data_IF_603487552538
#
_entry.id   IF_603487552538
#
_cell.length_a   1.000
_cell.length_b   1.000
_cell.length_c   1.000
_cell.angle_alpha   90.00
_cell.angle_beta   90.00
_cell.angle_gamma   90.00
#
_symmetry.space_group_name_H-M   'P 1'
#
loop_
_entity.id
_entity.type
_entity.pdbx_description
1 polymer ?
#
# COMPACT_ATOMS: atom_id res chain seq x y z
N UNK A 1 -6.79 29.55 -13.60
CA UNK A 1 -7.44 28.00 -13.77
C UNK A 1 -6.74 27.66 -13.38
N UNK A 2 -7.59 26.44 -13.18
CA UNK A 2 -7.14 25.01 -12.52
C UNK A 2 -6.95 23.91 -13.29
N UNK A 3 -6.09 22.80 -13.38
CA UNK A 3 -5.67 21.98 -14.25
C UNK A 3 -5.43 20.70 -13.64
N UNK A 4 -5.98 19.39 -14.12
CA UNK A 4 -5.35 17.90 -13.42
C UNK A 4 -4.35 17.77 -14.75
N UNK A 5 -3.40 17.26 -14.55
CA UNK A 5 -2.52 16.39 -15.49
C UNK A 5 -1.67 15.21 -15.18
N UNK A 6 -2.65 14.03 -15.73
CA UNK A 6 -2.29 12.43 -14.93
C UNK A 6 -0.71 11.76 -16.03
N UNK A 7 0.08 11.80 -14.76
CA UNK A 7 1.17 10.97 -15.60
C UNK A 7 1.37 9.71 -14.91
N UNK A 8 0.36 9.25 -14.64
CA UNK A 8 -0.06 7.25 -14.10
C UNK A 8 -0.94 6.98 -13.61
N UNK A 9 -1.54 5.36 -12.82
CA UNK A 9 -2.21 5.35 -12.65
C UNK A 9 -3.52 5.75 -13.87
N UNK A 10 -3.27 5.27 -15.54
CA UNK A 10 -4.33 5.67 -16.04
C UNK A 10 -4.91 4.44 -16.70
N UNK A 11 -5.76 3.44 -17.19
CA UNK A 11 -5.76 2.39 -17.38
C UNK A 11 -4.98 1.37 -16.97
N UNK A 12 -4.06 1.31 -15.76
CA UNK A 12 -3.31 0.43 -14.85
C UNK A 12 -3.98 0.41 -13.40
N UNK A 13 -3.46 -0.73 -12.87
CA UNK A 13 -3.70 -0.33 -11.31
C UNK A 13 -2.14 -0.26 -11.01
N UNK A 14 -1.94 0.87 -10.02
CA UNK A 14 -0.66 1.34 -9.09
C UNK A 14 0.00 2.83 -10.21
N UNK A 15 1.19 2.85 -9.77
CA UNK A 15 1.88 3.94 -10.43
C UNK A 15 1.13 5.30 -10.25
N UNK A 16 0.84 5.84 -9.46
CA UNK A 16 -0.05 7.13 -9.70
C UNK A 16 0.78 8.43 -9.47
N UNK A 17 0.42 9.02 -10.19
CA UNK A 17 1.19 10.56 -10.55
C UNK A 17 -0.16 11.62 -10.85
N UNK A 18 -0.30 12.57 -10.12
CA UNK A 18 -1.35 13.04 -10.64
C UNK A 18 -0.82 14.72 -10.42
N UNK A 19 -1.08 15.80 -11.00
CA UNK A 19 -0.04 17.01 -11.09
C UNK A 19 -1.32 18.21 -11.16
N UNK A 20 -1.86 18.57 -10.07
CA UNK A 20 -2.71 19.41 -9.75
C UNK A 20 -1.78 21.01 -10.18
N UNK A 21 -2.15 21.86 -11.03
CA UNK A 21 -1.79 23.63 -11.08
C UNK A 21 -2.85 24.52 -11.23
N UNK A 22 -2.67 25.20 -9.92
CA UNK A 22 -3.47 26.49 -9.71
C UNK A 22 -3.00 27.67 -10.04
N UNK A 23 -2.90 28.73 -10.57
CA UNK A 23 -2.00 29.99 -10.83
C UNK A 23 -0.86 30.01 -10.34
N UNK A 24 -0.35 28.93 -11.04
CA UNK A 24 1.25 28.52 -11.24
C UNK A 24 1.50 28.00 -10.35
N UNK A 25 0.80 27.97 -8.84
CA UNK A 25 1.40 27.09 -8.32
C UNK A 25 1.03 25.70 -8.38
N UNK A 26 1.93 24.40 -8.33
CA UNK A 26 1.88 22.67 -9.35
C UNK A 26 2.23 21.98 -7.83
N UNK A 27 1.49 21.38 -7.45
CA UNK A 27 1.18 19.88 -6.63
C UNK A 27 1.09 18.34 -7.36
N UNK A 28 2.51 18.10 -6.74
CA UNK A 28 2.29 16.07 -7.47
C UNK A 28 1.50 15.54 -6.05
N UNK A 29 0.39 14.84 -6.65
CA UNK A 29 -0.11 13.83 -5.77
C UNK A 29 0.38 12.25 -5.97
N UNK A 30 0.81 11.67 -5.28
CA UNK A 30 1.87 10.58 -5.75
C UNK A 30 3.07 10.77 -6.61
N UNK A 31 3.84 9.54 -6.30
CA UNK A 31 4.49 9.22 -7.72
C UNK A 31 5.38 7.34 -7.09
N UNK A 32 4.62 7.02 -7.93
CA UNK A 32 4.44 5.60 -7.53
C UNK A 32 4.78 4.62 -9.03
N UNK A 33 5.24 3.33 -8.21
CA UNK A 33 5.34 2.52 -9.71
C UNK A 33 4.11 2.17 -10.02
N UNK A 34 4.05 1.51 -11.39
CA UNK A 34 2.87 1.21 -12.08
C UNK A 34 3.14 -0.64 -12.24
N UNK A 35 2.38 -1.36 -11.74
CA UNK A 35 2.12 -3.20 -11.14
C UNK A 35 2.73 -3.29 -13.13
N UNK A 36 1.85 -3.57 -13.55
CA UNK A 36 1.70 -4.00 -14.93
C UNK A 36 2.77 -3.19 -16.16
N UNK A 37 3.03 -2.51 -15.93
CA UNK A 37 4.03 -1.40 -16.79
C UNK A 37 5.47 -2.22 -16.69
N UNK A 38 5.73 -2.10 -15.58
CA UNK A 38 7.43 -3.34 -15.56
C UNK A 38 7.51 -4.28 -15.93
N UNK A 39 6.30 -4.90 -15.51
CA UNK A 39 6.26 -6.69 -16.40
C UNK A 39 6.37 -6.75 -17.49
N UNK A 40 5.88 -5.99 -18.57
CA UNK A 40 6.23 -5.88 -19.93
C UNK A 40 8.42 -6.16 -20.35
N UNK A 41 8.89 -5.32 -19.23
CA UNK A 41 9.96 -5.21 -20.02
C UNK A 41 11.09 -5.67 -19.02
N UNK A 42 10.61 -5.54 -17.25
CA UNK A 42 11.38 -6.23 -16.08
C UNK A 42 11.15 -7.58 -15.55
N UNK A 43 11.68 -7.90 -15.00
CA UNK A 43 11.70 -9.58 -14.13
C UNK A 43 12.88 -9.70 -12.87
N UNK A 44 12.38 -10.18 -12.13
CA UNK A 44 12.97 -10.61 -10.52
C UNK A 44 14.99 -10.25 -11.28
N UNK A 45 15.52 -10.73 -12.22
CA UNK A 45 17.10 -10.41 -12.26
C UNK A 45 17.16 -9.45 -13.50
N UNK A 46 16.22 -9.18 -14.11
CA UNK A 46 16.46 -7.67 -15.38
C UNK A 46 15.76 -6.71 -14.99
N UNK A 47 16.71 -5.61 -14.40
CA UNK A 47 16.16 -4.26 -13.56
C UNK A 47 16.80 -3.42 -14.51
N UNK A 48 16.17 -2.11 -14.26
CA UNK A 48 17.01 -1.08 -14.54
C UNK A 48 18.51 -0.28 -13.79
N UNK A 49 19.18 0.14 -14.66
CA UNK A 49 20.34 0.42 -14.14
C UNK A 49 20.63 0.78 -12.98
N UNK A 50 21.37 0.23 -11.72
CA UNK A 50 21.53 1.01 -10.81
C UNK A 50 22.35 2.33 -11.07
N UNK A 51 23.03 2.41 -12.34
CA UNK A 51 23.90 3.72 -12.42
C UNK A 51 22.99 4.64 -13.11
N UNK A 52 21.89 4.62 -13.96
CA UNK A 52 20.86 5.28 -15.09
C UNK A 52 19.35 4.95 -14.90
N UNK A 53 18.92 4.73 -13.45
CA UNK A 53 17.66 4.09 -13.96
C UNK A 53 16.64 5.03 -14.54
N UNK A 54 16.51 6.16 -14.08
CA UNK A 54 15.61 7.42 -14.79
C UNK A 54 16.12 7.53 -16.15
N UNK A 55 16.96 6.87 -16.75
CA UNK A 55 17.06 7.08 -18.29
C UNK A 55 16.78 5.87 -18.32
N UNK A 56 16.45 4.62 -18.36
CA UNK A 56 16.07 2.87 -18.55
C UNK A 56 14.44 3.43 -18.60
N UNK A 57 14.12 3.57 -17.16
CA UNK A 57 12.32 4.08 -17.10
C UNK A 57 11.94 4.80 -17.90
N UNK A 58 12.74 6.29 -18.71
CA UNK A 58 11.91 7.09 -19.41
C UNK A 58 12.44 6.51 -20.66
N UNK A 59 13.21 5.25 -21.14
CA UNK A 59 13.10 4.42 -22.33
C UNK A 59 11.56 3.60 -22.92
N UNK A 60 11.24 3.68 -21.57
CA UNK A 60 10.06 2.84 -21.37
C UNK A 60 8.52 3.30 -21.23
N UNK A 61 8.90 4.75 -21.18
CA UNK A 61 7.71 5.86 -20.76
C UNK A 61 6.94 5.26 -19.19
N UNK A 62 7.93 4.15 -18.47
CA UNK A 62 7.45 4.46 -17.47
C UNK A 62 7.76 5.48 -16.01
N UNK A 63 8.31 6.39 -16.65
CA UNK A 63 8.32 7.92 -16.04
C UNK A 63 8.16 9.35 -16.66
N UNK A 64 7.34 9.80 -16.25
CA UNK A 64 7.00 11.11 -17.20
C UNK A 64 8.47 12.24 -17.44
N UNK A 65 8.74 12.66 -18.30
CA UNK A 65 9.95 13.73 -18.85
C UNK A 65 9.54 15.13 -18.14
N UNK A 66 9.23 15.05 -16.86
CA UNK A 66 8.85 16.51 -16.23
C UNK A 66 9.95 17.45 -15.87
N UNK A 67 9.99 18.82 -16.68
CA UNK A 67 11.31 19.64 -16.15
C UNK A 67 10.70 19.99 -14.95
N UNK A 68 12.22 19.93 -14.03
CA UNK A 68 12.31 20.43 -12.88
C UNK A 68 12.08 19.88 -11.52
N UNK A 69 11.80 18.74 -11.82
CA UNK A 69 10.98 17.15 -11.16
C UNK A 69 12.61 16.20 -10.73
N UNK A 70 13.17 16.43 -11.56
CA UNK A 70 14.19 15.14 -10.91
C UNK A 70 15.60 15.86 -10.25
N UNK A 71 16.14 14.60 -9.67
CA UNK A 71 17.72 14.96 -9.41
C UNK A 71 18.35 15.06 -10.28
N UNK A 72 19.24 16.16 -10.07
CA UNK A 72 20.26 16.72 -11.37
C UNK A 72 21.19 15.21 -11.73
N UNK A 73 21.83 13.93 -10.64
CA UNK A 73 22.23 13.63 -10.63
C UNK A 73 22.16 12.13 -11.73
N UNK A 74 20.79 12.01 -11.35
CA UNK A 74 20.22 10.82 -12.34
C UNK A 74 19.37 11.29 -13.54
N UNK A 75 19.92 12.57 -14.08
CA UNK A 75 19.67 13.19 -15.62
C UNK A 75 20.54 13.07 -16.23
N UNK A 76 21.73 12.07 -15.99
CA UNK A 76 22.93 12.00 -17.14
C UNK A 76 22.70 11.19 -18.15
N UNK A 77 22.10 11.38 -19.63
CA UNK A 77 21.94 10.42 -20.61
C UNK A 77 20.31 10.71 -20.55
N UNK A 78 19.76 11.39 -20.06
CA UNK A 78 18.17 11.03 -20.33
C UNK A 78 17.98 11.66 -21.64
N UNK A 79 18.72 13.32 -21.64
CA UNK A 79 17.88 14.52 -22.67
C UNK A 79 17.42 15.29 -21.66
N UNK A 80 16.87 14.97 -20.95
CA UNK A 80 16.26 15.93 -19.83
C UNK A 80 17.38 16.62 -19.19
N UNK A 81 17.01 18.60 -19.59
CA UNK A 81 18.22 19.21 -18.99
C UNK A 81 17.65 19.29 -17.06
N UNK A 82 18.72 19.37 -16.44
CA UNK A 82 18.42 19.63 -15.16
C UNK A 82 18.06 21.29 -15.15
N UNK A 83 16.89 21.48 -14.63
CA UNK A 83 16.60 22.78 -14.16
C UNK A 83 16.37 22.92 -12.28
N UNK A 84 16.41 24.19 -11.92
CA UNK A 84 15.51 23.87 -10.41
C UNK A 84 14.24 23.87 -10.33
N UNK A 85 13.68 23.48 -9.31
CA UNK A 85 12.67 22.66 -8.92
C UNK A 85 11.32 23.12 -9.56
N UNK A 86 10.28 23.26 -10.09
CA UNK A 86 9.38 23.91 -10.47
C UNK A 86 7.89 23.25 -9.73
N UNK A 87 8.13 22.24 -8.95
CA UNK A 87 6.83 21.80 -8.67
C UNK A 87 7.14 22.19 -6.93
N UNK A 88 6.03 22.84 -6.38
CA UNK A 88 5.82 23.52 -5.38
C UNK A 88 6.13 22.52 -3.94
N UNK A 89 5.23 21.13 -4.19
CA UNK A 89 5.73 20.21 -3.45
C UNK A 89 4.86 18.95 -3.49
N UNK A 90 5.39 17.61 -3.03
CA UNK A 90 4.51 16.19 -3.44
C UNK A 90 3.78 15.78 -1.97
N UNK A 91 3.04 15.40 -2.37
CA UNK A 91 1.76 14.84 -1.37
C UNK A 91 1.36 13.62 -1.39
N UNK A 92 1.67 12.69 -0.85
CA UNK A 92 1.54 10.96 -0.51
C UNK A 92 0.56 10.83 0.16
N UNK A 93 -0.50 10.03 -1.23
CA UNK A 93 -2.01 9.42 -0.02
C UNK A 93 -1.32 8.16 0.64
N UNK A 94 -0.21 7.31 1.08
CA UNK A 94 0.08 6.28 1.81
C UNK A 94 0.96 5.71 1.24
N UNK A 95 2.00 4.59 2.32
CA UNK A 95 2.90 3.80 2.38
C UNK A 95 3.45 2.94 0.96
N UNK A 96 2.96 2.82 0.38
CA UNK A 96 2.67 1.15 -0.58
C UNK A 96 3.41 1.79 -2.08
N UNK A 97 4.26 1.24 -2.49
CA UNK A 97 5.13 1.19 -3.78
C UNK A 97 4.54 1.82 -4.68
N UNK A 98 3.44 2.11 -5.29
CA UNK A 98 2.58 2.14 -6.46
C UNK A 98 2.49 3.81 -6.41
N UNK A 99 2.28 4.21 -5.02
CA UNK A 99 2.13 5.69 -4.63
C UNK A 99 3.43 6.22 -4.25
N UNK A 100 4.44 5.46 -3.84
CA UNK A 100 5.73 6.11 -3.16
C UNK A 100 6.98 5.68 -4.07
N UNK A 101 7.17 4.38 -4.52
CA UNK A 101 8.15 3.80 -4.89
C UNK A 101 9.17 4.61 -5.67
N UNK A 102 9.06 6.13 -6.54
CA UNK A 102 9.98 6.26 -7.64
C UNK A 102 10.27 7.65 -6.76
N UNK A 103 9.74 7.81 -5.10
CA UNK A 103 10.39 9.82 -4.83
C UNK A 103 11.30 9.79 -4.43
N UNK A 104 12.78 8.41 -4.18
CA UNK A 104 13.98 8.60 -4.40
C UNK A 104 14.09 9.29 -5.84
N UNK A 105 13.31 9.15 -6.67
CA UNK A 105 14.04 10.19 -7.97
C UNK A 105 13.54 11.93 -8.07
N UNK A 106 12.88 12.19 -7.10
CA UNK A 106 12.32 13.54 -7.58
C UNK A 106 13.57 14.19 -6.65
N UNK A 107 14.13 15.82 -7.31
CA UNK A 107 14.50 16.81 -6.55
C UNK A 107 14.57 17.15 -4.97
N UNK A 108 15.69 17.09 -4.06
CA UNK A 108 15.62 16.49 -2.86
C UNK A 108 14.89 17.91 -1.97
N UNK A 109 14.89 19.20 -3.40
CA UNK A 109 14.88 20.63 -2.48
C UNK A 109 13.11 20.21 -2.56
N UNK A 110 12.57 19.70 -3.19
CA UNK A 110 11.20 19.41 -3.08
C UNK A 110 10.75 19.30 -1.64
N UNK A 111 9.76 19.62 -1.24
CA UNK A 111 8.76 19.28 -0.06
C UNK A 111 8.05 18.30 -0.04
N UNK A 112 8.38 17.42 0.95
CA UNK A 112 7.37 16.04 0.71
C UNK A 112 5.95 16.08 1.96
N UNK A 113 4.59 15.79 1.67
CA UNK A 113 3.95 15.54 3.04
C UNK A 113 3.29 14.46 2.56
N UNK A 114 3.40 13.99 3.82
CA UNK A 114 2.87 12.54 3.84
C UNK A 114 2.15 12.58 5.51
N UNK A 115 1.06 11.23 5.82
CA UNK A 115 0.77 11.03 6.88
C UNK A 115 2.07 10.66 7.95
N UNK A 116 1.81 10.90 9.42
CA UNK A 116 3.00 10.39 10.43
C UNK A 116 3.38 9.14 10.34
N UNK A 117 2.26 7.72 10.13
CA UNK A 117 2.58 6.71 10.23
C UNK A 117 3.34 6.50 9.23
N UNK A 118 2.62 6.88 7.63
CA UNK A 118 3.37 6.92 6.23
C UNK A 118 4.96 6.61 6.15
N UNK A 119 5.20 8.11 6.84
CA UNK A 119 7.18 8.69 7.66
C UNK A 119 7.25 7.31 8.08
N UNK A 120 6.91 6.76 9.12
CA UNK A 120 7.63 6.11 9.94
C UNK A 120 7.77 4.65 9.13
N UNK A 121 6.45 4.15 8.18
CA UNK A 121 7.08 3.29 7.52
C UNK A 121 7.87 3.23 6.30
N UNK A 122 7.91 4.68 5.68
CA UNK A 122 9.03 4.31 4.75
C UNK A 122 10.64 4.42 4.99
N UNK A 123 10.69 5.06 6.35
CA UNK A 123 11.74 4.75 7.04
C UNK A 123 12.54 3.67 7.49
N UNK A 124 10.94 2.63 7.82
CA UNK A 124 11.31 1.44 8.52
C UNK A 124 11.65 0.38 7.11
N UNK A 125 11.27 0.96 5.83
CA UNK A 125 11.64 0.17 4.59
C UNK A 125 13.18 0.32 4.45
N UNK A 126 13.57 1.60 4.37
CA UNK A 126 14.99 1.78 4.39
C UNK A 126 15.72 1.73 5.00
N UNK A 127 15.62 1.03 6.36
CA UNK A 127 16.34 0.55 7.58
C UNK A 127 16.34 -0.75 6.90
N UNK A 128 15.12 -1.36 6.52
CA UNK A 128 15.33 -3.01 6.50
C UNK A 128 15.74 -3.46 5.30
N UNK A 129 16.13 -2.49 4.18
CA UNK A 129 16.07 -2.88 2.62
C UNK A 129 17.72 -1.75 2.29
N UNK A 130 18.54 -2.34 1.96
CA UNK A 130 19.96 -1.52 1.27
C UNK A 130 19.44 -1.02 -0.38
N UNK A 131 18.00 -1.39 -0.87
CA UNK A 131 17.77 -1.37 -2.06
C UNK A 131 16.71 -0.24 -2.19
N UNK A 132 16.33 0.21 -1.28
CA UNK A 132 15.25 1.29 -1.00
C UNK A 132 15.73 2.53 -0.35
N UNK A 133 14.89 3.69 -1.58
CA UNK A 133 15.79 4.75 -1.16
C UNK A 133 14.46 5.94 -1.48
N UNK A 134 14.10 6.65 -0.48
CA UNK A 134 13.00 7.75 -1.08
C UNK A 134 13.28 9.00 -1.07
N UNK A 135 14.54 9.49 -0.78
CA UNK A 135 15.66 10.27 -0.84
C UNK A 135 15.39 11.03 0.60
N UNK A 136 16.09 12.34 0.14
CA UNK A 136 16.46 13.27 1.95
C UNK A 136 15.69 14.34 1.51
N UNK A 137 13.95 14.61 1.45
CA UNK A 137 13.01 15.53 1.26
C UNK A 137 13.28 16.68 2.67
N UNK A 138 12.66 17.48 2.41
CA UNK A 138 11.63 18.44 3.51
C UNK A 138 10.34 17.47 3.95
N UNK A 139 10.78 16.66 4.64
CA UNK A 139 9.19 15.78 5.43
C UNK A 139 8.44 16.29 5.82
N UNK A 140 7.33 16.98 6.03
CA UNK A 140 6.02 17.41 6.45
C UNK A 140 5.23 16.58 6.37
N UNK A 141 5.21 16.37 7.71
CA UNK A 141 3.80 15.08 8.54
C UNK A 141 2.58 15.97 8.87
N UNK A 142 1.73 15.40 8.54
CA UNK A 142 0.50 16.33 9.13
C UNK A 142 -1.18 14.67 9.50
N UNK A 143 -2.00 15.61 9.93
CA UNK A 143 -3.13 14.31 10.88
C UNK A 143 -4.68 15.13 9.85
N UNK A 144 -5.51 14.26 9.79
CA UNK A 144 -7.00 15.06 9.58
C UNK A 144 -7.21 15.68 10.82
N UNK A 145 -7.59 16.80 9.89
CA UNK A 145 -8.36 18.40 11.18
C UNK A 145 -7.01 19.12 10.12
N UNK A 146 -6.35 19.16 10.14
CA UNK A 146 -5.03 20.01 9.50
C UNK A 146 -5.86 20.53 7.96
N UNK A 147 -5.12 21.66 7.67
CA UNK A 147 -5.18 22.56 6.48
C UNK A 147 -3.96 22.89 5.84
N UNK A 148 -3.44 22.31 4.84
CA UNK A 148 -1.64 23.21 4.60
C UNK A 148 -2.22 23.57 3.28
N UNK A 149 -1.58 25.30 3.29
CA UNK A 149 -1.81 26.08 2.27
C UNK A 149 -0.47 26.08 1.35
N UNK A 150 -0.55 25.75 0.58
CA UNK A 150 0.86 25.71 -0.43
C UNK A 150 0.54 26.47 -1.94
N UNK A 151 1.04 27.74 -1.85
CA UNK A 151 1.00 28.86 -2.90
C UNK A 151 -0.76 29.35 -2.98
N UNK A 152 -1.29 28.71 -4.02
CA UNK A 152 -3.36 29.43 -4.37
C UNK A 152 -3.85 28.45 -3.55
N UNK A 153 -3.63 27.00 -3.13
CA UNK A 153 -4.08 26.03 -2.95
C UNK A 153 -4.15 25.45 -1.42
N UNK A 154 -5.01 25.68 -0.77
CA UNK A 154 -5.53 25.04 0.28
C UNK A 154 -5.32 23.41 0.52
N UNK A 155 -4.64 22.58 0.88
CA UNK A 155 -4.68 20.87 0.97
C UNK A 155 -5.79 20.39 2.35
N UNK A 156 -6.43 20.23 2.57
CA UNK A 156 -6.81 19.06 3.30
C UNK A 156 -6.73 17.90 3.43
N UNK A 157 -6.12 17.02 4.36
CA UNK A 157 -5.67 15.78 4.23
C UNK A 157 -7.00 14.96 5.39
N UNK A 158 -7.49 13.88 4.94
CA UNK A 158 -8.79 13.33 5.74
C UNK A 158 -8.47 11.64 5.48
N UNK A 159 -8.15 11.19 6.67
CA UNK A 159 -7.73 9.89 6.55
C UNK A 159 -8.96 8.97 6.31
N UNK A 160 -8.56 7.78 5.49
CA UNK A 160 -9.11 6.56 4.76
C UNK A 160 -9.19 5.63 5.72
N UNK A 161 -10.29 4.22 5.52
CA UNK A 161 -9.60 3.15 5.84
C UNK A 161 -9.21 2.42 4.70
N UNK A 162 -7.23 1.99 4.58
CA UNK A 162 -6.94 0.97 3.34
C UNK A 162 -6.07 -0.25 4.47
N UNK A 163 -5.25 -1.27 3.36
CA UNK A 163 -4.86 -2.16 4.09
C UNK A 163 -3.75 -1.68 5.23
N UNK A 164 -3.47 -0.41 4.57
CA UNK A 164 -2.20 0.53 5.63
C UNK A 164 -2.46 1.23 6.37
N UNK A 165 -1.52 1.66 7.64
CA UNK A 165 -1.98 2.62 8.35
C UNK A 165 -1.91 4.10 7.69
N UNK A 166 -2.22 5.35 8.26
CA UNK A 166 -2.06 6.56 7.98
C UNK A 166 -2.35 6.88 6.18
N UNK A 167 -3.37 6.04 5.42
CA UNK A 167 -4.02 6.45 3.91
C UNK A 167 -4.95 7.49 4.00
N UNK A 168 -4.43 8.40 3.41
CA UNK A 168 -5.52 10.26 3.19
C UNK A 168 -6.19 10.06 1.87
N UNK A 169 -7.27 10.28 1.67
CA UNK A 169 -7.57 11.34 1.00
C UNK A 169 -7.47 12.66 0.95
N UNK A 170 -7.54 13.60 -0.39
CA UNK A 170 -7.52 14.69 0.02
C UNK A 170 -8.73 15.66 -0.75
N UNK A 171 -8.83 16.15 0.27
CA UNK A 171 -9.61 17.80 0.06
C UNK A 171 -9.03 18.89 -0.77
N UNK A 172 -8.89 19.49 -1.66
CA UNK A 172 -7.70 20.35 -3.14
C UNK A 172 -8.57 21.74 -2.54
N UNK A 173 -8.55 22.76 -2.10
CA UNK A 173 -9.06 23.98 -2.37
C UNK A 173 -8.22 24.43 -3.39
N UNK A 174 -9.05 25.05 -4.49
CA UNK A 174 -8.41 25.93 -5.43
C UNK A 174 -9.05 27.43 -6.11
N UNK A 175 -8.49 27.74 -7.10
CA UNK A 175 -9.06 28.85 -7.27
C UNK A 175 -10.90 28.64 -8.03
N UNK A 176 -10.96 27.63 -8.42
CA UNK A 176 -12.37 27.11 -9.62
C UNK A 176 -13.05 26.38 -8.53
N UNK A 177 -12.43 25.92 -7.63
CA UNK A 177 -13.43 25.07 -6.84
C UNK A 177 -12.29 24.00 -6.31
N UNK A 178 -13.65 22.82 -5.58
CA UNK A 178 -13.05 22.20 -4.95
C UNK A 178 -12.38 20.82 -5.53
N UNK A 179 -11.43 20.06 -5.67
CA UNK A 179 -11.17 18.89 -6.40
C UNK A 179 -10.95 17.87 -5.20
N UNK A 180 -11.38 16.92 -5.61
CA UNK A 180 -10.72 15.70 -4.48
C UNK A 180 -10.02 14.80 -4.67
N UNK A 181 -9.39 13.95 -4.55
CA UNK A 181 -8.67 12.78 -4.45
C UNK A 181 -8.79 11.87 -3.42
N UNK A 182 -9.50 10.44 -3.60
CA UNK A 182 -9.19 9.38 -3.25
C UNK A 182 -8.26 8.89 -2.40
N UNK A 183 -6.81 8.68 -3.38
CA UNK A 183 -6.39 7.98 -2.89
C UNK A 183 -7.02 6.54 -2.85
N UNK A 184 -6.21 5.56 -2.34
CA UNK A 184 -7.10 4.16 -1.78
C UNK A 184 -7.84 4.10 -1.07
N UNK A 185 -9.11 3.47 -1.05
CA UNK A 185 -9.72 3.37 0.26
C UNK A 185 -10.63 1.50 -0.14
N UNK A 186 -11.46 1.92 1.15
CA UNK A 186 -12.07 0.46 1.51
C UNK A 186 -13.34 0.77 2.51
N UNK A 187 -14.29 -0.13 2.43
CA UNK A 187 -15.69 0.43 2.99
C UNK A 187 -15.54 -1.06 3.87
N UNK A 188 -14.85 -1.87 4.09
CA UNK A 188 -15.46 -3.43 4.69
C UNK A 188 -14.15 -3.63 5.79
N UNK A 189 -13.39 -2.46 5.90
CA UNK A 189 -11.86 -2.77 7.10
C UNK A 189 -12.47 -2.16 8.38
N UNK A 190 -11.04 -2.70 9.10
CA UNK A 190 -11.67 -2.23 10.92
C UNK A 190 -12.18 -0.36 10.88
N UNK A 191 -11.75 0.17 10.12
CA UNK A 191 -12.26 1.60 10.50
C UNK A 191 -12.83 2.17 9.01
N UNK A 192 -13.72 1.71 8.83
CA UNK A 192 -14.89 2.59 7.40
C UNK A 192 -15.27 3.49 8.11
N UNK A 193 -15.57 3.92 9.21
CA UNK A 193 -15.91 5.27 9.70
C UNK A 193 -14.60 6.40 9.09
N UNK A 194 -13.37 6.10 9.41
CA UNK A 194 -12.67 7.17 8.52
C UNK A 194 -13.05 7.36 6.83
N UNK A 195 -13.30 6.12 6.38
CA UNK A 195 -13.95 6.73 4.90
C UNK A 195 -15.27 6.86 4.57
N UNK A 196 -16.36 6.76 5.73
CA UNK A 196 -17.16 7.21 5.46
C UNK A 196 -17.20 9.02 5.99
N UNK A 197 -16.26 9.40 7.18
CA UNK A 197 -15.87 10.92 7.07
C UNK A 197 -15.01 11.45 6.17
N UNK A 198 -14.86 10.79 5.16
CA UNK A 198 -13.92 11.51 4.33
C UNK A 198 -14.97 11.56 3.09
N UNK A 199 -15.86 10.84 2.77
CA UNK A 199 -16.70 10.55 1.61
C UNK A 199 -17.84 12.00 2.13
N UNK A 200 -18.25 12.24 3.22
CA UNK A 200 -19.11 13.07 3.89
C UNK A 200 -18.13 14.59 3.87
N UNK A 201 -17.26 14.91 3.94
CA UNK A 201 -16.56 15.76 3.58
C UNK A 201 -16.48 16.27 2.46
N UNK A 202 -16.24 14.84 1.74
CA UNK A 202 -15.96 15.30 -0.11
C UNK A 202 -17.36 15.83 -0.23
N UNK A 203 -18.30 15.18 -0.73
CA UNK A 203 -19.40 15.76 -0.49
C UNK A 203 -19.65 17.17 -0.02
N UNK A 204 -19.55 17.74 1.10
CA UNK A 204 -19.56 19.12 1.67
C UNK A 204 -18.61 20.49 0.59
N UNK A 205 -17.63 19.65 0.70
CA UNK A 205 -16.92 20.75 -0.49
C UNK A 205 -17.26 20.98 -1.70
N UNK A 206 -18.65 20.11 -1.87
CA UNK A 206 -19.32 20.23 -3.62
C UNK A 206 -18.35 20.49 -4.74
N UNK A 207 -17.35 19.58 -5.11
CA UNK A 207 -16.52 19.46 -5.75
C UNK A 207 -16.71 19.55 -7.14
N UNK A 208 -15.90 20.53 -8.02
CA UNK A 208 -15.89 20.57 -9.54
C UNK A 208 -15.25 19.30 -10.02
N UNK A 209 -14.43 18.89 -9.36
CA UNK A 209 -13.71 17.61 -9.98
C UNK A 209 -13.35 16.28 -9.02
N UNK A 210 -13.65 15.06 -9.15
CA UNK A 210 -12.97 14.05 -8.23
C UNK A 210 -12.10 13.17 -9.22
N UNK A 211 -11.04 12.58 -8.68
CA UNK A 211 -10.17 11.59 -9.34
C UNK A 211 -10.43 10.23 -7.90
N UNK A 212 -10.96 9.53 -8.54
CA UNK A 212 -11.26 8.26 -8.03
C UNK A 212 -10.64 7.12 -8.22
N UNK A 213 -9.71 6.16 -7.75
CA UNK A 213 -9.69 4.87 -7.30
C UNK A 213 -10.98 4.04 -7.99
N UNK A 214 -10.09 2.79 -8.64
CA UNK A 214 -11.06 1.97 -9.41
C UNK A 214 -10.71 0.33 -9.67
N UNK A 215 -9.80 0.26 -8.62
CA UNK A 215 -8.98 -1.23 -8.71
C UNK A 215 -10.22 -2.47 -8.59
N UNK A 216 -10.94 -2.49 -8.05
CA UNK A 216 -12.08 -3.58 -8.34
C UNK A 216 -13.13 -3.46 -9.32
N UNK A 217 -12.99 -2.56 -9.69
CA UNK A 217 -14.20 -2.14 -11.12
C UNK A 217 -14.24 -3.28 -12.43
N UNK A 218 -15.18 -4.10 -12.03
CA UNK A 218 -14.93 -5.38 -13.06
C UNK A 218 -13.90 -6.58 -12.86
N UNK A 219 -13.72 -6.63 -11.40
CA UNK A 219 -13.69 -7.69 -10.38
C UNK A 219 -13.97 -8.63 -10.03
N UNK A 220 -15.60 -8.63 -10.54
CA UNK A 220 -16.56 -8.94 -8.95
C UNK A 220 -16.48 -10.56 -8.82
N UNK A 221 -15.75 -11.06 -9.82
CA UNK A 221 -15.49 -12.23 -9.37
C UNK A 221 -14.93 -13.07 -8.48
N UNK A 222 -13.86 -11.94 -8.12
CA UNK A 222 -12.75 -12.02 -6.42
C UNK A 222 -13.48 -12.48 -5.36
N UNK A 223 -13.71 -13.21 -4.59
CA UNK A 223 -14.14 -13.16 -3.54
C UNK A 223 -13.39 -12.16 -2.44
N UNK A 224 -14.40 -11.51 -1.66
CA UNK A 224 -13.39 -10.54 -0.45
C UNK A 224 -14.68 -10.45 0.74
N UNK A 225 -13.92 -10.73 1.98
CA UNK A 225 -14.29 -10.62 3.16
C UNK A 225 -13.96 -9.64 3.61
N UNK A 226 -14.92 -9.38 4.74
CA UNK A 226 -14.61 -7.96 5.41
C UNK A 226 -13.99 -8.61 6.13
N UNK A 227 -12.94 -7.48 7.18
CA UNK A 227 -11.91 -8.00 8.40
C UNK A 227 -12.50 -8.82 9.60
N UNK A 228 -13.63 -8.61 9.99
CA UNK A 228 -14.49 -9.17 10.66
C UNK A 228 -14.51 -10.73 10.29
N UNK A 229 -14.80 -10.73 8.90
CA UNK A 229 -15.19 -12.78 8.98
C UNK A 229 -13.79 -13.26 8.58
N UNK A 230 -12.89 -12.76 8.19
CA UNK A 230 -11.36 -13.07 8.14
C UNK A 230 -11.10 -13.26 9.68
N UNK A 231 -11.09 -12.48 10.33
CA UNK A 231 -11.06 -13.20 12.03
C UNK A 231 -11.63 -14.18 12.24
N UNK A 232 -13.12 -13.99 12.08
CA UNK A 232 -14.42 -15.15 12.56
C UNK A 232 -13.62 -16.72 12.15
N UNK A 233 -13.52 -16.73 11.21
CA UNK A 233 -13.23 -18.07 10.41
C UNK A 233 -11.71 -18.28 10.40
N UNK A 234 -11.03 -17.53 10.78
CA UNK A 234 -9.30 -17.65 11.22
C UNK A 234 -9.18 -18.39 12.44
N UNK A 235 -9.89 -17.76 13.58
CA UNK A 235 -10.16 -18.20 14.77
C UNK A 235 -10.77 -19.75 15.05
N UNK A 236 -11.81 -19.78 13.95
CA UNK A 236 -12.73 -21.04 13.61
C UNK A 236 -11.68 -22.18 13.52
N UNK A 237 -10.45 -21.94 12.17
CA UNK A 237 -9.43 -23.02 12.13
C UNK A 237 -8.63 -23.26 13.14
N UNK A 238 -8.34 -22.27 13.67
CA UNK A 238 -6.76 -22.35 15.05
C UNK A 238 -7.51 -22.88 16.12
N UNK A 239 -8.99 -22.91 16.20
CA UNK A 239 -9.66 -23.65 17.88
C UNK A 239 -9.76 -25.12 17.53
N UNK A 240 -9.80 -24.86 16.15
CA UNK A 240 -10.26 -26.44 15.88
C UNK A 240 -8.91 -27.30 15.76
N UNK A 241 -7.96 -27.12 15.65
CA UNK A 241 -6.42 -28.02 15.63
C UNK A 241 -5.85 -27.59 16.50
N UNK A 242 -4.83 -28.49 16.89
CA UNK A 242 -3.37 -29.09 17.48
C UNK A 242 -2.55 -28.77 16.62
N UNK A 243 -2.77 -28.59 15.43
CA UNK A 243 -1.75 -28.69 14.29
C UNK A 243 -1.02 -26.75 14.38
N UNK A 244 0.02 -26.70 13.39
CA UNK A 244 0.57 -25.73 13.21
C UNK A 244 -0.61 -24.97 12.68
N UNK A 245 -0.66 -23.52 12.83
CA UNK A 245 -1.84 -22.36 11.97
C UNK A 245 -0.48 -21.56 11.27
N UNK A 246 -0.51 -21.57 10.04
CA UNK A 246 0.38 -20.54 9.46
C UNK A 246 -0.46 -19.79 8.18
N UNK A 247 -0.11 -18.09 8.69
CA UNK A 247 -0.63 -17.14 8.00
C UNK A 247 0.33 -16.73 6.99
N UNK A 248 -0.18 -15.84 5.62
CA UNK A 248 0.54 -15.01 5.36
C UNK A 248 -0.42 -13.63 4.95
N UNK A 249 0.45 -12.96 4.80
CA UNK A 249 -0.32 -11.57 4.53
C UNK A 249 0.58 -10.42 4.07
N UNK A 250 0.41 -9.06 3.52
CA UNK A 250 1.53 -8.45 2.87
C UNK A 250 2.21 -7.67 4.16
N UNK A 251 3.52 -7.83 4.54
CA UNK A 251 3.94 -7.12 5.34
C UNK A 251 3.87 -5.77 6.41
N UNK A 252 3.01 -5.26 5.44
CA UNK A 252 2.71 -3.80 6.09
C UNK A 252 0.97 -3.83 5.96
N UNK A 253 0.10 -4.43 5.86
CA UNK A 253 -0.99 -4.47 6.51
C UNK A 253 -1.41 -4.86 7.60
N UNK A 254 -0.91 -3.71 8.44
CA UNK A 254 -1.31 -3.81 10.34
C UNK A 254 -2.69 -4.18 10.84
N UNK A 255 -3.81 -3.93 9.75
CA UNK A 255 -4.75 -4.11 10.34
C UNK A 255 -5.15 -5.79 10.37
N UNK A 256 -4.47 -6.48 9.35
CA UNK A 256 -4.48 -7.93 9.37
C UNK A 256 -3.38 -8.47 10.38
N UNK A 257 -2.63 -7.49 10.47
CA UNK A 257 -1.47 -8.54 11.44
C UNK A 257 -2.03 -7.99 12.85
N UNK A 258 -2.58 -7.44 13.51
CA UNK A 258 -3.54 -6.88 14.37
C UNK A 258 -4.83 -7.84 14.11
N UNK A 259 -5.45 -8.40 13.43
CA UNK A 259 -6.26 -9.42 13.29
C UNK A 259 -5.59 -10.71 13.62
N UNK A 260 -4.87 -11.71 12.92
CA UNK A 260 -3.70 -12.51 13.26
C UNK A 260 -3.38 -12.31 14.83
N UNK A 261 -2.81 -11.34 15.40
CA UNK A 261 -2.72 -11.74 16.66
C UNK A 261 -3.70 -11.71 17.41
N UNK A 262 -4.75 -10.93 17.29
CA UNK A 262 -6.07 -11.21 18.11
C UNK A 262 -6.75 -12.79 17.68
N UNK A 263 -6.49 -13.31 16.89
CA UNK A 263 -7.05 -14.48 16.47
C UNK A 263 -6.08 -15.38 17.16
N UNK A 264 -5.01 -15.26 17.60
CA UNK A 264 -3.85 -16.04 17.91
C UNK A 264 -4.37 -15.80 19.68
N UNK A 265 -4.46 -14.80 20.11
CA UNK A 265 -5.00 -14.43 21.76
C UNK A 265 -6.49 -15.51 21.74
N UNK A 266 -7.47 -14.95 20.67
CA UNK A 266 -8.49 -16.25 21.02
C UNK A 266 -8.79 -17.40 20.88
N UNK A 267 -7.50 -18.07 20.20
CA UNK A 267 -7.19 -19.52 19.76
C UNK A 267 -6.51 -20.09 21.10
N UNK A 268 -5.92 -19.41 22.13
CA UNK A 268 -4.86 -19.73 22.94
C UNK A 268 -3.39 -20.24 22.15
N UNK A 269 -2.94 -19.41 21.35
CA UNK A 269 -1.75 -19.61 21.07
C UNK A 269 -1.34 -17.82 20.72
N UNK A 270 0.38 -18.58 20.72
CA UNK A 270 1.33 -16.98 20.48
C UNK A 270 1.32 -17.03 19.41
N UNK A 271 1.62 -15.84 18.52
CA UNK A 271 1.74 -15.14 17.41
C UNK A 271 3.37 -14.79 17.19
N UNK A 272 4.05 -16.05 16.22
CA UNK A 272 5.24 -15.63 15.87
C UNK A 272 4.91 -14.71 15.05
N UNK A 273 5.58 -13.86 14.73
CA UNK A 273 6.09 -12.63 13.65
C UNK A 273 7.44 -12.63 12.68
N UNK A 274 8.18 -12.41 11.88
CA UNK A 274 9.21 -11.93 11.20
C UNK A 274 9.96 -10.97 11.78
N UNK A 275 11.70 -11.01 12.15
CA UNK A 275 12.37 -10.14 12.41
C UNK A 275 11.93 -8.39 11.91
N UNK A 276 11.37 -8.34 10.65
CA UNK A 276 11.07 -7.45 9.90
C UNK A 276 9.58 -6.59 10.08
N UNK A 277 8.72 -7.70 10.43
CA UNK A 277 7.57 -7.09 10.92
C UNK A 277 7.62 -6.79 12.74
N UNK A 278 8.61 -7.44 13.70
CA UNK A 278 8.57 -6.93 14.63
C UNK A 278 9.22 -5.58 14.93
N UNK A 279 9.90 -5.24 14.21
CA UNK A 279 10.84 -3.80 13.53
C UNK A 279 9.83 -2.91 13.13
N UNK A 280 9.11 -2.88 12.11
CA UNK A 280 7.55 -2.18 11.79
C UNK A 280 7.02 -1.63 12.92
N UNK A 281 6.47 -2.95 14.09
CA UNK A 281 5.72 -2.67 15.08
C UNK A 281 6.27 -1.60 16.26
N UNK A 282 7.64 -2.10 16.41
CA UNK A 282 8.28 -1.29 17.42
C UNK A 282 8.24 0.23 16.96
N UNK A 283 8.45 0.43 15.65
CA UNK A 283 8.79 1.90 14.85
C UNK A 283 7.53 2.36 15.15
N UNK A 284 6.13 2.02 14.70
CA UNK A 284 4.89 2.20 14.44
C UNK A 284 4.22 2.41 16.03
N UNK A 285 5.31 2.25 17.04
CA UNK A 285 5.04 2.40 18.30
C UNK A 285 4.84 4.17 18.71
N UNK A 286 6.10 4.44 17.83
CA UNK A 286 6.04 6.09 18.09
C UNK A 286 4.90 7.10 17.85
N UNK A 287 4.08 6.33 16.80
CA UNK A 287 2.73 6.82 16.82
C UNK A 287 1.58 6.22 17.88
N UNK A 288 1.82 7.77 18.96
CA UNK A 288 0.61 6.72 20.37
C UNK A 288 -0.78 7.17 19.73
N UNK A 289 -0.82 7.38 18.97
CA UNK A 289 -2.53 8.01 18.14
C UNK A 289 -2.97 5.71 17.60
N UNK A 290 -1.68 5.29 17.06
CA UNK A 290 -1.98 4.13 16.60
C UNK A 290 -1.56 2.85 17.27
N UNK A 291 -2.30 2.26 17.73
CA UNK A 291 -2.74 1.19 18.93
C UNK A 291 -1.85 -0.38 18.06
N UNK A 292 -0.61 -0.67 18.55
CA UNK A 292 -0.37 -1.76 17.75
C UNK A 292 0.38 -2.54 19.17
N UNK A 293 0.89 -4.02 19.03
CA UNK A 293 1.25 -4.92 19.84
C UNK A 293 3.13 -4.58 19.95
N UNK A 294 2.94 -4.73 21.51
CA UNK A 294 4.28 -4.53 21.59
C UNK A 294 5.60 -5.82 21.71
N UNK A 295 6.20 -6.45 20.93
CA UNK A 295 6.78 -7.46 20.39
C UNK A 295 7.49 -8.02 21.27
N UNK A 296 7.99 -6.77 22.26
CA UNK A 296 9.27 -6.73 22.97
C UNK A 296 9.18 -7.40 24.70
N UNK A 297 7.68 -6.43 24.71
CA UNK A 297 6.66 -7.01 26.01
C UNK A 297 6.22 -7.96 26.26
N UNK A 298 4.81 -8.01 25.22
CA UNK A 298 4.02 -9.37 25.09
C UNK A 298 4.43 -10.45 25.15
N UNK A 299 3.78 -10.89 25.83
CA UNK A 299 3.90 -12.29 26.34
C UNK A 299 3.49 -13.79 25.39
N UNK A 300 2.13 -12.72 24.84
CA UNK A 300 1.70 -13.71 23.41
C UNK A 300 2.32 -13.24 22.07
N UNK A 301 3.44 -12.71 21.88
CA UNK A 301 3.83 -12.34 20.78
C UNK A 301 5.36 -13.17 20.96
N UNK A 302 5.80 -13.68 19.40
CA UNK A 302 7.59 -14.66 19.60
C UNK A 302 7.87 -13.36 18.30
N UNK A 303 9.35 -14.07 17.77
CA UNK A 303 9.83 -13.35 16.85
C UNK A 303 10.54 -14.64 16.38
N UNK A 304 10.21 -14.84 14.76
CA UNK A 304 10.92 -16.09 14.20
C UNK A 304 12.15 -15.34 13.81
N UNK A 305 13.83 -16.41 14.37
CA UNK A 305 14.57 -16.04 14.06
C UNK A 305 15.52 -17.63 12.96
N UNK A 306 15.44 -16.46 11.74
CA UNK A 306 16.39 -17.49 11.03
C UNK A 306 17.92 -17.03 11.50
N UNK A 307 18.83 -18.31 11.72
CA UNK A 307 20.14 -18.55 12.17
C UNK A 307 20.91 -17.74 11.25
N UNK A 308 21.74 -16.69 11.46
CA UNK A 308 22.36 -16.01 10.22
C UNK A 308 23.83 -15.35 11.18
N UNK A 309 25.01 -15.20 10.47
CA UNK A 309 26.31 -15.25 10.65
C UNK A 309 26.08 -13.72 11.46
N UNK A 310 25.69 -12.80 11.01
CA UNK A 310 25.97 -11.58 11.40
C UNK A 310 23.78 -10.87 11.25
N UNK A 311 23.49 -10.21 11.93
CA UNK A 311 22.15 -9.23 12.32
C UNK A 311 22.36 -7.81 12.43
N UNK A 312 21.85 -7.13 11.58
CA UNK A 312 21.94 -5.50 11.20
C UNK A 312 21.19 -5.18 12.88
N UNK A 313 21.56 -3.77 13.37
CA UNK A 313 21.38 -2.92 14.22
C UNK A 313 19.91 -3.41 14.40
N UNK A 314 19.30 -2.76 13.29
CA UNK A 314 17.62 -2.86 13.47
C UNK A 314 16.89 -4.06 14.15
N UNK A 315 17.94 -5.19 13.97
CA UNK A 315 17.41 -6.69 14.44
C UNK A 315 17.63 -6.97 16.02
N UNK A 316 18.50 -6.29 16.64
CA UNK A 316 19.24 -6.62 17.71
C UNK A 316 18.08 -6.71 19.09
N UNK A 317 17.24 -5.62 18.88
CA UNK A 317 16.19 -5.83 20.09
C UNK A 317 15.59 -6.63 20.31
N UNK A 318 15.49 -7.71 19.09
CA UNK A 318 13.99 -8.76 19.20
C UNK A 318 15.40 -10.24 19.33
N UNK A 319 16.14 -9.95 19.58
CA UNK A 319 17.05 -11.66 19.80
C UNK A 319 16.48 -12.36 20.70
N UNK A 320 16.35 -11.63 22.10
CA UNK A 320 15.49 -12.37 23.60
C UNK A 320 15.05 -12.85 23.29
N UNK A 321 13.68 -12.55 22.69
CA UNK A 321 12.11 -13.70 22.54
C UNK A 321 11.96 -14.01 20.96
N UNK A 322 13.76 -14.11 20.53
CA UNK A 322 13.62 -15.02 19.55
C UNK A 322 13.01 -16.32 19.86
N UNK A 323 12.44 -17.20 18.81
CA UNK A 323 12.46 -18.51 18.61
C UNK A 323 12.63 -19.39 16.89
N UNK A 324 13.51 -20.30 17.28
CA UNK A 324 13.76 -20.91 16.07
C UNK A 324 12.80 -21.86 15.39
N UNK A 325 13.52 -22.83 14.36
CA UNK A 325 12.88 -23.75 13.80
C UNK A 325 12.52 -24.52 14.94
N UNK A 326 13.38 -25.64 15.34
CA UNK A 326 13.29 -26.51 16.61
C UNK A 326 12.24 -25.99 17.63
N UNK A 327 12.20 -24.61 17.98
CA UNK A 327 11.12 -24.27 19.07
C UNK A 327 10.00 -24.77 18.35
N UNK A 328 9.87 -23.81 17.20
CA UNK A 328 8.33 -24.17 16.55
C UNK A 328 8.00 -25.36 16.13
N UNK A 329 8.91 -26.32 15.69
CA UNK A 329 8.32 -27.31 15.37
C UNK A 329 7.73 -28.55 16.29
N UNK A 330 8.10 -28.15 18.22
CA UNK A 330 8.51 -28.74 19.18
C UNK A 330 6.67 -27.95 19.96
N UNK A 331 6.46 -26.96 19.25
CA UNK A 331 5.13 -26.40 19.83
C UNK A 331 3.82 -26.03 18.71
N UNK A 332 4.12 -26.48 17.82
CA UNK A 332 3.14 -26.49 16.59
C UNK A 332 1.59 -26.01 16.77
N UNK A 333 1.51 -26.74 18.02
CA UNK A 333 -0.28 -26.61 18.65
C UNK A 333 -0.57 -25.09 19.48
N UNK A 334 0.22 -24.61 19.63
CA UNK A 334 0.57 -23.56 20.38
C UNK A 334 0.92 -22.63 20.10
N UNK A 335 0.83 -22.32 18.62
CA UNK A 335 1.50 -21.08 17.81
C UNK A 335 0.66 -21.03 16.34
N UNK A 336 0.64 -19.65 16.05
CA UNK A 336 0.26 -18.90 14.95
C UNK A 336 1.37 -18.35 13.99
N UNK A 337 2.18 -18.78 13.03
CA UNK A 337 3.29 -18.43 12.70
C UNK A 337 2.84 -17.47 11.60
N UNK A 338 3.07 -16.40 11.36
CA UNK A 338 3.49 -15.59 9.98
C UNK A 338 4.86 -15.85 9.54
N UNK A 339 4.39 -16.30 8.09
CA UNK A 339 4.96 -17.01 7.08
C UNK A 339 4.94 -16.95 5.49
N UNK A 340 5.80 -15.36 4.74
CA UNK A 340 5.37 -15.45 3.27
C UNK A 340 6.05 -16.25 2.74
N UNK A 341 5.76 -16.25 1.28
CA UNK A 341 6.13 -17.22 0.60
C UNK A 341 7.88 -17.45 -0.18
N UNK A 342 8.42 -16.49 0.02
CA UNK A 342 9.54 -16.17 0.16
C UNK A 342 10.42 -16.79 1.53
N UNK A 343 9.69 -17.26 2.18
CA UNK A 343 10.13 -17.80 3.62
C UNK A 343 10.25 -19.35 3.55
N UNK A 344 9.22 -20.07 3.11
CA UNK A 344 8.70 -21.02 2.36
C UNK A 344 9.92 -22.46 2.56
N UNK A 345 11.34 -21.76 2.44
CA UNK A 345 12.13 -22.55 2.90
C UNK A 345 12.11 -23.01 4.13
N UNK A 346 12.14 -22.47 4.58
CA UNK A 346 11.83 -22.34 6.95
C UNK A 346 11.33 -23.81 6.88
N UNK A 347 9.93 -24.26 6.09
CA UNK A 347 8.97 -25.19 6.10
C UNK A 347 9.92 -26.61 6.11
N UNK A 348 11.40 -26.63 5.68
CA UNK A 348 11.43 -27.64 5.44
C UNK A 348 12.56 -27.90 7.32
N UNK A 349 12.80 -27.06 8.26
CA UNK A 349 13.53 -27.60 9.38
C UNK A 349 12.27 -27.51 10.35
N UNK A 350 11.19 -26.78 10.26
CA UNK A 350 10.22 -25.80 10.90
C UNK A 350 9.42 -27.82 10.83
N UNK A 351 9.23 -28.27 9.52
CA UNK A 351 8.69 -29.94 9.45
C UNK A 351 7.16 -29.91 10.03
N UNK A 352 6.41 -28.79 9.69
CA UNK A 352 5.18 -28.44 10.07
C UNK A 352 3.93 -30.16 9.84
N UNK A 353 3.48 -30.71 10.94
CA UNK A 353 2.40 -32.02 10.96
C UNK A 353 1.75 -31.75 9.96
N UNK A 354 1.84 -33.18 8.99
CA UNK A 354 0.77 -32.97 8.06
C UNK A 354 -0.75 -32.86 8.56
N UNK A 355 -1.75 -32.16 7.61
CA UNK A 355 -2.76 -31.30 7.61
C UNK A 355 -2.57 -30.13 8.81
N UNK A 356 -1.05 -29.48 8.90
CA UNK A 356 -1.43 -28.19 9.40
C UNK A 356 -1.87 -27.61 8.41
N UNK A 357 -2.47 -26.13 8.86
CA UNK A 357 -3.71 -25.35 8.35
C UNK A 357 -2.31 -24.10 7.91
N UNK A 358 -2.56 -23.85 6.55
CA UNK A 358 -2.18 -22.48 5.97
C UNK A 358 -3.17 -21.32 5.30
N UNK A 359 -3.33 -20.64 6.28
CA UNK A 359 -3.87 -19.22 5.58
C UNK A 359 -3.46 -18.26 4.79
N UNK A 360 -4.04 -18.47 3.54
CA UNK A 360 -3.51 -16.92 2.40
C UNK A 360 -4.25 -15.88 2.75
N UNK A 361 -3.91 -15.15 3.17
CA UNK A 361 -4.78 -13.55 3.98
C UNK A 361 -4.29 -12.38 2.94
N UNK A 362 -3.44 -12.80 1.37
CA UNK A 362 -3.37 -11.75 0.39
C UNK A 362 -4.42 -12.31 -0.89
N UNK A 363 -4.49 -11.53 -2.09
CA UNK A 363 -5.04 -11.56 -2.62
C UNK A 363 -4.98 -12.28 -4.14
N UNK A 364 -6.03 -13.18 -4.43
CA UNK A 364 -5.83 -13.93 -4.88
C UNK A 364 -5.17 -13.90 -6.27
N UNK A 365 -4.34 -14.78 -7.42
CA UNK A 365 -3.44 -14.09 -8.65
C UNK A 365 -4.22 -13.00 -9.35
N UNK A 366 -3.68 -12.59 -10.08
CA UNK A 366 -3.76 -11.71 -11.20
C UNK A 366 -4.19 -12.93 -12.67
N UNK A 367 -3.47 -13.81 -13.03
CA UNK A 367 -4.13 -14.67 -13.72
C UNK A 367 -3.98 -16.25 -13.16
N UNK A 368 -4.41 -17.34 -14.23
CA UNK A 368 -4.33 -18.98 -13.89
C UNK A 368 -2.89 -19.22 -14.27
N UNK A 369 -2.49 -18.51 -14.98
CA UNK A 369 -0.30 -18.42 -14.89
C UNK A 369 0.28 -18.07 -14.13
N UNK A 370 -0.21 -17.99 -12.98
CA UNK A 370 0.97 -17.12 -11.97
C UNK A 370 1.72 -18.47 -11.41
N UNK A 371 2.76 -18.08 -11.53
CA UNK A 371 3.97 -19.42 -11.46
C UNK A 371 4.22 -19.31 -9.62
N UNK A 372 3.88 -17.64 -9.01
CA UNK A 372 4.20 -17.87 -7.91
C UNK A 372 3.12 -18.29 -6.88
N UNK A 373 1.75 -18.72 -7.36
CA UNK A 373 0.60 -19.69 -6.92
C UNK A 373 0.89 -21.01 -7.21
N UNK A 374 1.46 -21.22 -8.44
CA UNK A 374 1.58 -22.79 -8.55
C UNK A 374 2.59 -23.41 -7.44
N UNK A 375 3.70 -22.51 -7.18
CA UNK A 375 4.85 -23.12 -6.52
C UNK A 375 4.17 -22.80 -5.53
N UNK A 376 3.18 -21.97 -4.52
CA UNK A 376 2.98 -21.82 -3.31
C UNK A 376 2.35 -23.49 -2.97
N UNK A 377 1.54 -23.80 -4.13
CA UNK A 377 0.64 -24.91 -3.73
C UNK A 377 1.26 -26.22 -3.91
N UNK A 378 2.36 -26.37 -4.94
CA UNK A 378 3.56 -27.09 -4.81
C UNK A 378 4.08 -27.35 -3.52
N UNK A 379 4.52 -26.36 -2.50
CA UNK A 379 4.75 -26.33 -1.47
C UNK A 379 3.74 -27.43 -0.21
N UNK A 380 2.26 -26.53 -0.42
CA UNK A 380 1.40 -26.64 0.64
C UNK A 380 1.08 -28.36 0.29
N UNK A 381 1.19 -28.90 -0.21
CA UNK A 381 0.61 -30.25 -1.24
C UNK A 381 1.87 -31.01 -0.54
N UNK A 382 3.56 -30.56 -0.84
CA UNK A 382 4.40 -31.48 0.05
C UNK A 382 4.55 -31.76 0.95
N UNK A 383 4.41 -30.67 2.23
CA UNK A 383 3.81 -30.50 3.16
C UNK A 383 2.71 -31.24 3.91
N UNK A 384 1.63 -31.48 2.85
CA UNK A 384 0.76 -32.39 3.16
C UNK A 384 -0.36 -30.71 3.89
N UNK A 385 -0.01 -29.73 3.76
CA UNK A 385 -0.88 -28.13 4.37
C UNK A 385 -2.18 -27.83 3.93
N UNK A 386 -2.98 -27.77 4.57
CA UNK A 386 -4.68 -27.65 4.52
C UNK A 386 -5.01 -26.21 4.07
N UNK A 387 -4.65 -25.93 2.99
CA UNK A 387 -5.18 -24.40 2.20
C UNK A 387 -6.74 -23.69 2.71
N UNK A 388 -6.39 -22.09 2.96
CA UNK A 388 -7.78 -21.49 3.12
C UNK A 388 -6.83 -20.35 2.65
N UNK A 389 -8.26 -20.02 1.42
CA UNK A 389 -8.47 -18.25 1.35
C UNK A 389 -9.30 -17.43 2.11
N UNK A 390 -8.27 -16.43 2.75
CA UNK A 390 -8.85 -15.86 3.56
C UNK A 390 -8.76 -14.18 3.57
N UNK A 391 -9.11 -13.63 2.64
CA UNK A 391 -8.73 -12.18 1.99
C UNK A 391 -9.65 -10.80 2.39
N UNK A 392 -9.18 -9.66 3.29
CA UNK A 392 -10.46 -8.59 2.68
C UNK A 392 -9.16 -7.79 1.97
N UNK A 393 -10.04 -6.77 1.11
CA UNK A 393 -9.36 -6.06 0.12
C UNK A 393 -9.26 -4.69 0.86
N UNK A 394 -7.69 -3.98 0.09
CA UNK A 394 -7.40 -2.94 0.59
C UNK A 394 -8.56 -1.90 -0.11
N UNK A 395 -9.82 -2.31 -1.10
CA UNK A 395 -9.72 -1.63 -1.97
C UNK A 395 -11.54 -1.30 -2.11
N UNK A 396 -12.37 -0.69 -1.90
CA UNK A 396 -14.36 -0.93 -2.40
C UNK A 396 -13.72 -1.69 -3.50
N UNK A 397 -15.35 -2.49 -3.27
CA UNK A 397 -16.14 -3.01 -4.13
C UNK A 397 -16.18 -1.69 -5.29
N UNK A 398 -16.53 -2.65 -6.72
CA UNK A 398 -16.69 -1.68 -7.56
C UNK A 398 -18.32 -1.29 -7.17
N UNK A 399 -19.45 -1.93 -6.68
CA UNK A 399 -20.03 -0.96 -6.12
C UNK A 399 -20.40 0.25 -4.95
N UNK A 400 -19.38 0.00 -4.15
CA UNK A 400 -18.75 0.57 -3.18
C UNK A 400 -18.24 1.75 -3.39
N UNK A 401 -17.65 2.50 -4.93
CA UNK A 401 -16.94 2.99 -5.24
C UNK A 401 -18.08 3.65 -5.98
N UNK A 402 -18.64 3.79 -7.29
CA UNK A 402 -19.83 3.77 -7.09
C UNK A 402 -21.01 4.53 -6.21
N UNK A 403 -21.35 3.73 -5.70
CA UNK A 403 -21.90 4.52 -4.71
C UNK A 403 -21.52 5.94 -3.77
N UNK A 404 -19.84 5.75 -3.47
CA UNK A 404 -18.87 7.09 -3.02
C UNK A 404 -19.35 8.31 -4.06
N UNK A 405 -18.46 7.56 -5.24
CA UNK A 405 -19.08 8.79 -6.48
C UNK A 405 -20.20 9.42 -6.58
N UNK A 406 -21.34 9.31 -6.56
CA UNK A 406 -23.02 9.46 -6.10
C UNK A 406 -23.08 9.98 -5.02
N UNK A 407 -22.77 9.86 -3.92
CA UNK A 407 -22.22 10.16 -2.88
C UNK A 407 -21.90 12.10 -2.57
N UNK A 408 -20.71 11.64 -3.20
CA UNK A 408 -19.91 13.31 -3.36
C UNK A 408 -20.69 14.02 -4.17
N UNK A 409 -21.05 12.91 -5.44
CA UNK A 409 -21.93 14.09 -6.90
C UNK A 409 -20.84 15.36 -7.19
N UNK A 410 -19.82 14.81 -7.58
CA UNK A 410 -18.91 15.58 -8.14
C UNK A 410 -19.10 16.23 -9.19
N UNK A 411 -18.77 17.61 -10.23
CA UNK A 411 -19.20 17.88 -11.54
C UNK A 411 -18.93 16.79 -12.57
N UNK A 412 -17.15 16.61 -12.15
CA UNK A 412 -16.88 14.87 -13.23
C UNK A 412 -16.09 14.54 -12.18
N UNK A 413 -16.10 13.50 -12.24
CA UNK A 413 -14.83 12.27 -12.36
C UNK A 413 -13.99 11.79 -13.19
N UNK A 414 -12.52 11.65 -12.56
CA UNK A 414 -11.71 11.04 -13.33
C UNK A 414 -11.37 9.75 -12.84
N UNK A 415 -11.06 8.50 -13.04
CA UNK A 415 -11.08 7.32 -13.25
C UNK A 415 -9.18 6.96 -13.18
N UNK A 416 -8.72 6.90 -11.76
CA UNK A 416 -7.44 6.16 -11.62
C UNK A 416 -7.43 4.77 -11.47
N UNK A 417 -6.30 4.41 -11.15
CA UNK A 417 -5.91 3.05 -10.42
C UNK A 417 -7.04 2.17 -10.83
N UNK A 418 -7.19 1.81 -12.12
CA UNK A 418 -8.24 0.82 -12.60
C UNK A 418 -7.52 0.38 -14.18
N UNK A 419 -7.58 -0.57 -14.40
CA UNK A 419 -7.93 -1.35 -15.60
C UNK A 419 -9.36 -1.15 -16.37
N UNK A 420 -10.22 -0.66 -15.64
CA UNK A 420 -11.07 -0.88 -16.50
C UNK A 420 -11.97 0.67 -16.20
N UNK A 421 -11.38 1.74 -16.87
CA UNK A 421 -11.84 2.97 -16.59
C UNK A 421 -13.06 3.56 -17.54
N UNK A 422 -13.44 3.04 -18.83
CA UNK A 422 -14.59 2.66 -19.72
C UNK A 422 -15.44 2.72 -18.73
N UNK A 423 -15.52 1.40 -17.73
CA UNK A 423 -16.22 0.42 -17.38
C UNK A 423 -17.21 2.19 -15.74
N UNK A 424 -16.76 2.96 -15.71
CA UNK A 424 -17.52 4.09 -14.75
C UNK A 424 -17.77 5.04 -15.75
N UNK A 425 -18.00 4.77 -16.88
CA UNK A 425 -18.96 5.37 -18.09
C UNK A 425 -20.52 5.07 -17.98
N UNK A 426 -20.03 3.71 -17.60
CA UNK A 426 -21.76 3.08 -17.83
C UNK A 426 -22.13 2.78 -16.32
N UNK A 427 -21.50 2.71 -15.35
CA UNK A 427 -22.06 2.51 -13.97
C UNK A 427 -22.02 3.69 -13.34
N UNK A 428 -21.40 4.89 -13.56
CA UNK A 428 -21.97 6.24 -13.17
C UNK A 428 -23.07 6.95 -13.88
N UNK A 429 -24.10 7.18 -12.76
CA UNK A 429 -25.03 8.03 -13.28
C UNK A 429 -25.35 9.23 -13.00
N UNK A 430 -25.39 10.34 -13.35
CA UNK A 430 -25.43 11.65 -13.11
C UNK A 430 -24.41 12.53 -13.18
N UNK A 431 -23.32 11.92 -13.06
CA UNK A 431 -21.80 12.41 -12.74
C UNK A 431 -21.15 12.58 -14.52
N UNK A 432 -20.51 13.46 -14.77
CA UNK A 432 -20.00 13.51 -16.35
C UNK A 432 -18.91 12.76 -15.79
N UNK A 433 -18.17 11.62 -16.50
CA UNK A 433 -17.55 10.58 -16.37
C UNK A 433 -16.27 11.16 -17.84
N UNK A 434 -15.17 11.27 -17.32
CA UNK A 434 -13.90 11.68 -18.02
C UNK A 434 -12.72 11.13 -17.75
N UNK A 435 -12.41 9.74 -18.83
CA UNK A 435 -11.33 8.59 -18.47
C UNK A 435 -10.20 9.92 -18.80
N UNK A 436 -9.31 9.96 -18.21
CA UNK A 436 -8.12 10.68 -18.04
C UNK A 436 -7.31 9.65 -19.58
N UNK A 437 -6.33 10.71 -20.16
CA UNK A 437 -4.94 9.97 -20.75
C UNK A 437 -3.47 10.80 -20.39
N UNK A 438 -2.53 10.35 -20.25
CA UNK A 438 -1.06 10.44 -20.02
C UNK A 438 -0.88 11.53 -20.41
N UNK A 439 0.00 12.36 -19.66
CA UNK A 439 0.15 13.85 -20.18
C UNK A 439 -0.55 14.86 -20.42
N UNK A 440 -1.78 14.45 -20.78
CA UNK A 440 -3.15 15.38 -20.98
C UNK A 440 -3.26 16.28 -20.23
N UNK A 441 -3.45 17.93 -20.60
CA UNK A 441 -4.25 18.54 -19.37
C UNK A 441 -5.31 18.56 -19.18
N UNK A 442 -6.25 18.74 -18.04
CA UNK A 442 -7.68 19.21 -18.17
C UNK A 442 -7.65 20.59 -17.27
N UNK A 443 -8.73 21.29 -18.21
CA UNK A 443 -8.99 22.34 -17.22
C UNK A 443 -9.86 21.91 -16.51
N UNK A 444 -10.59 22.46 -15.42
CA UNK A 444 -11.85 22.08 -14.71
C UNK A 444 -12.22 23.40 -14.27
#
# INVERSE_FOLDING_TARGET
MTSLTFYGGVGEVGGNKIMVEDRGTKILFDFGIAFNTGEDYWINWLKPRSGSPVKDLFEFDMLPKIKGLYRKDLLKGTGLKYVKPEIDAVFLTHAHFDHVGYLGFIDENIPVYLGECTKLIMETVEEQSTMTDYGEHPYHTFRTGEKIKIGSMEIEPVHVDHSIPAAYGYIIHTSEGSVVYTGDLRMHGVRSDMTEDFINKAKESMPVAMVSEGTRIGSERKTNHTEKEVKTKSCEIASKTRKLVITTFYPRDIDRLRTFYQVAKDSGRKFVVSLKAAHLLSRLKEDKRLPVPDVTSDPDMLVYLRPKSRYYPWEQPFLDNAVDCDYVHKNQSKLLLNLGLMQFAELIDIRPDRGSHFIHSMSEPFSEEDIEDEVMHNWLDHFGLNFHQLHASGHCSGAEIIKNIQTVNPKKVFPVHTENPEMFKKLVKGVKVECPRIGRKYTI
#
